data_IF_009299590569
#
_entry.id   IF_009299590569
#
_cell.length_a   1.000
_cell.length_b   1.000
_cell.length_c   1.000
_cell.angle_alpha   90.00
_cell.angle_beta   90.00
_cell.angle_gamma   90.00
#
_symmetry.space_group_name_H-M   'P 1'
#
loop_
_entity.id
_entity.type
_entity.pdbx_description
1 polymer ?
2 non-polymer ?
3 water ?
#
# COMPACT_ATOMS: atom_id res chain seq x y z
N UNK A 45 -12.01 17.62 22.75
CA UNK A 45 -11.47 18.54 23.74
C UNK A 45 -10.42 19.45 23.12
N UNK A 46 -10.24 20.63 23.69
CA UNK A 46 -9.25 21.57 23.21
C UNK A 46 -9.65 22.21 21.90
N UNK A 47 -8.88 23.21 21.46
CA UNK A 47 -9.09 24.02 20.25
C UNK A 47 -9.27 23.18 18.98
N UNK A 54 -6.09 21.43 0.95
CA UNK A 54 -4.97 21.20 0.05
C UNK A 54 -5.30 21.59 -1.39
N UNK A 55 -4.58 22.61 -1.88
CA UNK A 55 -4.71 23.09 -3.24
C UNK A 55 -3.34 23.03 -3.89
N UNK A 56 -3.28 22.47 -5.09
CA UNK A 56 -1.99 22.27 -5.74
C UNK A 56 -1.44 23.60 -6.25
N UNK A 57 -0.17 23.83 -5.97
CA UNK A 57 0.61 24.95 -6.48
C UNK A 57 1.94 24.40 -6.96
N UNK A 58 2.61 25.09 -7.88
CA UNK A 58 3.91 24.60 -8.36
C UNK A 58 4.92 24.52 -7.22
N UNK A 59 5.54 23.36 -7.09
CA UNK A 59 6.51 23.09 -6.03
C UNK A 59 7.88 23.58 -6.50
N UNK A 60 8.55 24.43 -5.73
CA UNK A 60 9.81 25.02 -6.21
C UNK A 60 10.96 24.03 -6.15
N UNK A 61 12.03 24.39 -6.87
CA UNK A 61 13.27 23.63 -6.81
C UNK A 61 13.75 23.55 -5.36
N UNK A 62 14.22 22.36 -4.96
CA UNK A 62 14.63 22.17 -3.57
C UNK A 62 15.84 23.04 -3.23
N UNK A 63 16.63 23.45 -4.22
CA UNK A 63 17.75 24.34 -3.99
C UNK A 63 17.33 25.75 -3.58
N UNK A 64 16.06 26.09 -3.72
CA UNK A 64 15.57 27.41 -3.31
C UNK A 64 15.17 27.44 -1.83
N UNK A 65 15.37 26.37 -1.08
CA UNK A 65 14.85 26.25 0.27
C UNK A 65 15.97 26.07 1.28
N UNK A 66 15.82 26.73 2.42
CA UNK A 66 16.59 26.35 3.60
C UNK A 66 16.22 24.93 3.99
N UNK A 67 17.18 24.22 4.59
CA UNK A 67 16.94 22.82 4.93
C UNK A 67 15.75 22.67 5.87
N UNK A 68 15.62 23.57 6.84
CA UNK A 68 14.53 23.49 7.79
C UNK A 68 13.17 23.80 7.17
N UNK A 69 13.14 24.30 5.94
CA UNK A 69 11.88 24.62 5.28
C UNK A 69 11.46 23.56 4.26
N UNK A 70 12.20 22.46 4.14
CA UNK A 70 11.79 21.35 3.30
C UNK A 70 10.66 20.61 3.99
N UNK A 71 9.50 20.57 3.33
CA UNK A 71 8.30 19.93 3.89
C UNK A 71 7.86 18.81 2.95
N UNK A 72 8.26 17.57 3.26
CA UNK A 72 7.97 16.45 2.40
C UNK A 72 6.61 15.83 2.71
N UNK A 73 5.83 16.48 3.56
CA UNK A 73 4.44 16.06 3.76
C UNK A 73 3.53 16.57 2.66
N UNK A 74 4.01 17.42 1.76
CA UNK A 74 3.23 17.96 0.66
C UNK A 74 2.68 16.81 -0.19
N UNK A 75 1.36 16.66 -0.30
CA UNK A 75 0.80 15.50 -1.01
C UNK A 75 0.93 15.58 -2.52
N UNK A 76 1.54 16.62 -3.08
CA UNK A 76 1.72 16.78 -4.51
C UNK A 76 3.16 16.53 -4.95
N UNK A 77 4.04 16.18 -4.00
CA UNK A 77 5.46 16.00 -4.34
C UNK A 77 5.64 14.84 -5.30
N UNK A 78 4.86 13.77 -5.15
CA UNK A 78 4.96 12.64 -6.06
C UNK A 78 4.41 12.99 -7.44
N UNK A 79 3.21 13.58 -7.48
CA UNK A 79 2.60 13.95 -8.76
C UNK A 79 3.52 14.82 -9.59
N UNK A 80 4.16 15.80 -8.96
CA UNK A 80 4.98 16.76 -9.69
C UNK A 80 6.40 16.28 -9.94
N UNK A 81 6.75 15.08 -9.50
CA UNK A 81 8.09 14.57 -9.77
C UNK A 81 9.19 15.28 -9.03
N UNK A 82 8.85 16.03 -7.98
CA UNK A 82 9.86 16.70 -7.15
C UNK A 82 10.32 15.84 -5.99
N UNK A 83 9.63 14.73 -5.70
CA UNK A 83 9.92 13.94 -4.52
C UNK A 83 11.35 13.40 -4.53
N UNK A 84 11.88 13.07 -5.71
CA UNK A 84 13.23 12.49 -5.76
C UNK A 84 14.28 13.51 -5.31
N UNK A 85 14.19 14.74 -5.81
CA UNK A 85 15.18 15.75 -5.44
C UNK A 85 15.03 16.19 -3.99
N UNK A 86 13.79 16.22 -3.49
CA UNK A 86 13.57 16.62 -2.10
C UNK A 86 14.11 15.58 -1.12
N UNK A 87 13.85 14.31 -1.38
CA UNK A 87 14.35 13.27 -0.48
C UNK A 87 15.85 13.07 -0.61
N UNK A 88 16.41 13.28 -1.81
CA UNK A 88 17.86 13.16 -1.95
C UNK A 88 18.58 14.24 -1.15
N UNK A 89 18.06 15.47 -1.17
CA UNK A 89 18.63 16.52 -0.34
C UNK A 89 18.53 16.17 1.13
N UNK A 90 17.40 15.56 1.54
CA UNK A 90 17.28 15.13 2.93
C UNK A 90 18.27 14.00 3.23
N UNK A 91 18.34 12.97 2.39
CA UNK A 91 19.29 11.90 2.60
C UNK A 91 20.71 12.43 2.69
N UNK A 92 21.05 13.41 1.87
CA UNK A 92 22.44 13.86 1.77
C UNK A 92 22.83 14.71 2.98
N UNK A 93 21.98 15.67 3.36
CA UNK A 93 22.38 16.69 4.31
C UNK A 93 21.47 16.82 5.52
N UNK A 94 20.38 16.08 5.60
CA UNK A 94 19.55 16.09 6.79
C UNK A 94 18.80 14.76 6.93
N UNK A 95 19.52 13.63 7.05
CA UNK A 95 18.84 12.32 7.00
C UNK A 95 17.94 12.05 8.20
N UNK A 96 18.10 12.78 9.29
CA UNK A 96 17.12 12.81 10.38
C UNK A 96 16.71 14.26 10.54
N UNK A 97 15.57 14.62 9.97
CA UNK A 97 15.19 16.01 9.72
C UNK A 97 13.92 16.34 10.49
N UNK A 98 13.93 17.48 11.18
CA UNK A 98 12.76 17.95 11.92
C UNK A 98 12.10 19.09 11.15
N UNK A 99 10.83 18.91 10.81
CA UNK A 99 10.01 19.96 10.23
C UNK A 99 9.10 20.51 11.30
N UNK A 100 9.27 21.80 11.62
CA UNK A 100 8.49 22.40 12.70
C UNK A 100 7.10 22.81 12.25
N UNK A 101 6.91 23.11 10.96
CA UNK A 101 5.67 23.67 10.46
C UNK A 101 5.18 22.85 9.27
N UNK A 102 3.99 22.29 9.39
CA UNK A 102 3.32 21.60 8.30
C UNK A 102 1.83 21.58 8.60
N UNK A 103 0.98 21.36 7.59
CA UNK A 103 -0.47 21.27 7.86
C UNK A 103 -0.83 20.15 8.82
N UNK A 104 0.07 19.19 9.03
CA UNK A 104 -0.16 18.08 9.96
C UNK A 104 0.53 18.29 11.30
N UNK A 105 1.19 19.42 11.50
CA UNK A 105 1.99 19.64 12.68
C UNK A 105 3.43 19.21 12.44
N UNK A 106 4.25 19.26 13.48
CA UNK A 106 5.66 18.92 13.33
C UNK A 106 5.92 17.43 13.25
N UNK A 107 6.99 17.07 12.55
CA UNK A 107 7.33 15.65 12.40
C UNK A 107 8.78 15.52 11.95
N UNK A 108 9.39 14.39 12.32
CA UNK A 108 10.70 14.01 11.82
C UNK A 108 10.57 13.18 10.54
N UNK A 109 11.53 13.35 9.63
CA UNK A 109 11.65 12.52 8.44
C UNK A 109 12.94 11.73 8.54
N UNK A 110 12.84 10.39 8.44
CA UNK A 110 13.99 9.51 8.41
C UNK A 110 14.09 8.93 7.01
N UNK A 111 15.16 9.28 6.29
CA UNK A 111 15.19 9.09 4.85
C UNK A 111 16.25 8.13 4.34
N UNK A 112 17.20 7.71 5.17
CA UNK A 112 18.22 6.76 4.73
C UNK A 112 17.80 5.33 5.02
N UNK A 113 18.13 4.42 4.10
CA UNK A 113 17.75 3.02 4.23
C UNK A 113 18.16 2.44 5.57
N UNK A 114 19.44 2.63 5.94
CA UNK A 114 19.96 2.02 7.17
C UNK A 114 19.21 2.55 8.39
N UNK A 115 18.91 3.85 8.42
CA UNK A 115 18.22 4.43 9.57
C UNK A 115 16.78 3.96 9.65
N UNK A 116 16.11 3.84 8.50
CA UNK A 116 14.72 3.37 8.50
C UNK A 116 14.63 1.97 9.06
N UNK A 117 15.58 1.09 8.69
CA UNK A 117 15.63 -0.25 9.27
C UNK A 117 15.61 -0.19 10.79
N UNK A 118 16.47 0.67 11.35
CA UNK A 118 16.58 0.77 12.81
C UNK A 118 15.27 1.23 13.43
N UNK A 119 14.63 2.25 12.86
CA UNK A 119 13.40 2.75 13.45
C UNK A 119 12.29 1.70 13.33
N UNK A 120 12.23 1.03 12.18
CA UNK A 120 11.16 0.07 11.93
C UNK A 120 11.28 -1.15 12.85
N UNK A 121 12.51 -1.61 13.08
CA UNK A 121 12.72 -2.81 13.89
C UNK A 121 12.72 -2.53 15.38
N UNK A 122 12.95 -1.29 15.81
CA UNK A 122 13.06 -0.97 17.23
C UNK A 122 11.72 -0.46 17.77
N UNK A 123 10.77 -1.40 17.90
CA UNK A 123 9.48 -1.02 18.46
C UNK A 123 9.55 -0.72 19.95
N UNK A 124 10.64 -1.08 20.62
CA UNK A 124 10.83 -0.67 22.01
C UNK A 124 11.28 0.78 22.13
N UNK A 125 11.56 1.44 21.02
CA UNK A 125 11.94 2.84 21.00
C UNK A 125 10.96 3.71 20.23
N UNK A 126 10.34 3.18 19.18
CA UNK A 126 9.43 3.93 18.32
C UNK A 126 8.12 3.16 18.24
N UNK A 127 7.06 3.75 18.77
CA UNK A 127 5.75 3.09 18.83
C UNK A 127 4.98 3.24 17.51
N UNK A 128 4.27 2.19 17.14
CA UNK A 128 3.37 2.27 15.97
C UNK A 128 2.02 2.91 16.37
N UNK A 129 1.77 3.08 17.66
CA UNK A 129 0.48 3.62 18.18
C UNK A 129 0.45 5.15 18.18
N UNK A 130 -0.70 5.81 18.05
CA UNK A 130 -1.97 5.15 17.74
C UNK A 130 -2.35 5.09 16.25
N UNK A 131 -1.51 5.66 15.39
CA UNK A 131 -1.78 5.77 13.94
C UNK A 131 -0.46 5.69 13.18
N UNK A 132 -0.48 5.17 11.97
CA UNK A 132 0.77 5.03 11.18
C UNK A 132 0.75 5.97 9.95
N UNK A 133 -0.34 6.71 9.79
CA UNK A 133 -0.32 7.79 8.78
C UNK A 133 0.34 9.03 9.38
N UNK A 134 0.77 9.95 8.53
CA UNK A 134 1.47 11.16 8.99
C UNK A 134 0.58 12.05 9.88
N UNK A 135 -0.67 12.28 9.46
CA UNK A 135 -1.56 13.17 10.20
C UNK A 135 -2.44 12.44 11.20
N UNK A 136 -3.71 12.81 11.24
CA UNK A 136 -4.70 12.20 12.11
C UNK A 136 -5.93 11.80 11.31
N UNK A 137 -6.67 10.80 11.76
CA UNK A 137 -7.97 10.53 11.14
C UNK A 137 -8.97 11.58 11.57
N UNK A 138 -10.01 11.83 10.77
CA UNK A 138 -11.04 12.77 11.20
C UNK A 138 -11.70 12.32 12.50
N UNK A 139 -12.21 13.28 13.24
CA UNK A 139 -12.86 12.99 14.52
C UNK A 139 -14.02 12.02 14.30
N UNK A 140 -14.08 10.99 15.14
CA UNK A 140 -15.13 10.00 15.03
C UNK A 140 -14.81 8.83 14.12
N UNK A 141 -13.66 8.84 13.44
CA UNK A 141 -13.33 7.79 12.49
C UNK A 141 -12.07 7.02 12.88
N UNK A 142 -11.54 7.24 14.09
CA UNK A 142 -10.41 6.44 14.56
C UNK A 142 -10.84 5.00 14.76
N UNK A 143 -10.10 4.08 14.16
CA UNK A 143 -10.31 2.64 14.33
C UNK A 143 -8.97 2.01 14.65
N UNK A 144 -8.94 1.15 15.66
CA UNK A 144 -7.71 0.47 16.05
C UNK A 144 -7.44 -0.67 15.07
N UNK A 145 -6.26 -0.64 14.47
CA UNK A 145 -5.78 -1.72 13.61
C UNK A 145 -4.42 -2.16 14.11
N UNK A 146 -4.11 -3.45 13.95
CA UNK A 146 -2.85 -3.90 14.54
C UNK A 146 -1.62 -3.40 13.78
N UNK A 147 -1.80 -2.81 12.59
CA UNK A 147 -0.68 -2.14 11.94
C UNK A 147 -0.23 -0.93 12.75
N UNK A 148 -1.11 -0.40 13.61
CA UNK A 148 -0.79 0.69 14.52
C UNK A 148 -0.82 0.22 15.96
N UNK A 149 -0.22 -0.93 16.20
CA UNK A 149 -0.20 -1.50 17.55
C UNK A 149 1.20 -2.04 17.81
N UNK A 150 1.66 -1.95 19.05
CA UNK A 150 2.97 -2.54 19.40
C UNK A 150 2.77 -3.95 19.91
N UNK A 151 3.80 -4.81 19.92
CA UNK A 151 3.72 -6.07 20.60
C UNK A 151 3.65 -5.82 22.12
N UNK A 152 3.09 -6.73 22.92
CA UNK A 152 2.48 -7.97 22.47
C UNK A 152 1.14 -7.97 21.74
N UNK A 153 0.34 -6.95 21.95
CA UNK A 153 -1.02 -6.88 21.41
C UNK A 153 -1.03 -6.95 19.88
N UNK A 154 -0.07 -6.33 19.23
CA UNK A 154 0.04 -6.46 17.77
C UNK A 154 0.15 -7.95 17.40
N UNK A 155 1.05 -8.68 18.05
CA UNK A 155 1.30 -10.11 17.77
C UNK A 155 -0.01 -10.91 17.88
N UNK A 156 -0.80 -10.64 18.93
CA UNK A 156 -2.05 -11.40 19.16
C UNK A 156 -3.06 -11.13 18.03
N UNK A 157 -3.22 -9.87 17.67
CA UNK A 157 -4.25 -9.56 16.66
C UNK A 157 -3.82 -10.06 15.28
N UNK A 158 -2.55 -9.93 14.93
CA UNK A 158 -2.11 -10.43 13.63
C UNK A 158 -2.25 -11.94 13.53
N UNK A 159 -2.04 -12.65 14.64
CA UNK A 159 -2.16 -14.10 14.62
C UNK A 159 -3.58 -14.55 14.31
N UNK A 160 -4.58 -13.72 14.63
CA UNK A 160 -5.96 -14.11 14.43
C UNK A 160 -6.41 -14.00 12.97
N UNK A 161 -5.68 -13.25 12.15
CA UNK A 161 -6.05 -13.09 10.74
C UNK A 161 -5.01 -13.64 9.78
N UNK A 162 -3.77 -13.87 10.21
CA UNK A 162 -2.71 -14.20 9.27
C UNK A 162 -2.98 -15.50 8.52
N UNK A 163 -3.89 -16.34 9.02
CA UNK A 163 -4.23 -17.56 8.32
C UNK A 163 -4.87 -17.34 6.97
N UNK A 164 -5.42 -16.15 6.72
CA UNK A 164 -6.07 -15.90 5.44
C UNK A 164 -5.07 -15.83 4.30
N UNK A 165 -3.79 -15.58 4.59
CA UNK A 165 -2.77 -15.56 3.54
C UNK A 165 -1.80 -16.71 3.76
N UNK A 166 -2.28 -17.79 4.38
CA UNK A 166 -1.45 -18.97 4.58
C UNK A 166 -0.96 -19.49 3.22
N UNK A 167 0.33 -19.81 3.09
CA UNK A 167 0.85 -20.24 1.78
C UNK A 167 0.09 -21.40 1.15
N UNK A 168 -0.44 -22.33 1.94
CA UNK A 168 -1.23 -23.41 1.37
C UNK A 168 -2.49 -22.86 0.70
N UNK A 169 -3.12 -21.84 1.30
CA UNK A 169 -4.33 -21.27 0.72
C UNK A 169 -4.01 -20.50 -0.57
N UNK A 170 -2.96 -19.67 -0.55
CA UNK A 170 -2.58 -18.93 -1.75
C UNK A 170 -2.30 -19.89 -2.91
N UNK A 171 -1.61 -20.99 -2.64
CA UNK A 171 -1.33 -21.98 -3.67
C UNK A 171 -2.62 -22.50 -4.29
N UNK A 172 -3.64 -22.77 -3.46
CA UNK A 172 -4.88 -23.32 -3.98
C UNK A 172 -5.66 -22.30 -4.79
N UNK A 173 -5.46 -21.01 -4.52
CA UNK A 173 -6.21 -19.97 -5.22
C UNK A 173 -5.52 -19.51 -6.50
N UNK A 174 -4.41 -20.13 -6.88
CA UNK A 174 -3.69 -19.69 -8.07
C UNK A 174 -4.52 -19.87 -9.33
N UNK A 175 -5.32 -20.94 -9.39
CA UNK A 175 -6.18 -21.13 -10.54
C UNK A 175 -7.19 -20.03 -10.71
N UNK A 176 -7.79 -19.58 -9.61
CA UNK A 176 -8.79 -18.51 -9.68
C UNK A 176 -8.13 -17.19 -10.05
N UNK A 177 -7.00 -16.86 -9.42
CA UNK A 177 -6.33 -15.60 -9.71
C UNK A 177 -5.92 -15.55 -11.18
N UNK A 178 -5.30 -16.63 -11.66
CA UNK A 178 -4.83 -16.67 -13.05
C UNK A 178 -6.00 -16.60 -14.03
N UNK A 179 -7.12 -17.27 -13.70
CA UNK A 179 -8.29 -17.21 -14.56
C UNK A 179 -8.85 -15.80 -14.63
N UNK A 180 -9.00 -15.14 -13.48
CA UNK A 180 -9.39 -13.73 -13.48
C UNK A 180 -8.38 -12.89 -14.22
N UNK A 181 -7.08 -13.20 -14.02
CA UNK A 181 -6.06 -12.42 -14.71
C UNK A 181 -6.09 -12.69 -16.20
N UNK A 182 -6.35 -13.92 -16.62
CA UNK A 182 -6.50 -14.17 -18.05
C UNK A 182 -7.74 -13.51 -18.64
N UNK A 183 -8.84 -13.50 -17.87
CA UNK A 183 -10.11 -13.07 -18.43
C UNK A 183 -10.16 -11.56 -18.63
N UNK A 184 -9.69 -10.78 -17.64
CA UNK A 184 -9.72 -9.34 -17.79
C UNK A 184 -8.79 -8.89 -18.91
N UNK A 185 -7.63 -9.55 -19.04
CA UNK A 185 -6.69 -9.21 -20.10
C UNK A 185 -7.29 -9.53 -21.48
N UNK A 186 -7.99 -10.65 -21.60
CA UNK A 186 -8.66 -10.98 -22.86
C UNK A 186 -9.78 -10.01 -23.18
N UNK A 187 -10.34 -9.34 -22.17
CA UNK A 187 -11.44 -8.41 -22.38
C UNK A 187 -10.97 -7.03 -22.83
N UNK A 188 -9.68 -6.74 -22.72
CA UNK A 188 -9.19 -5.41 -23.06
C UNK A 188 -9.15 -5.21 -24.58
N UNK A 189 -9.54 -4.04 -25.07
CA UNK A 189 -9.42 -3.77 -26.51
C UNK A 189 -7.97 -3.68 -26.92
N UNK A 190 -7.71 -4.04 -28.18
CA UNK A 190 -6.40 -3.92 -28.78
C UNK A 190 -6.38 -2.99 -29.98
N UNK A 191 -7.51 -2.34 -30.29
CA UNK A 191 -7.60 -1.40 -31.39
C UNK A 191 -7.69 0.04 -30.92
N UNK A 192 -7.61 0.29 -29.62
CA UNK A 192 -7.76 1.64 -29.07
C UNK A 192 -7.20 1.64 -27.65
N UNK A 193 -6.81 2.80 -27.14
CA UNK A 193 -6.30 2.87 -25.78
C UNK A 193 -7.42 2.84 -24.75
N UNK A 194 -7.03 2.60 -23.51
CA UNK A 194 -7.98 2.48 -22.41
C UNK A 194 -7.25 2.82 -21.11
N UNK A 195 -8.04 3.12 -20.08
CA UNK A 195 -7.49 3.41 -18.76
C UNK A 195 -7.19 2.08 -18.06
N UNK A 196 -5.90 1.80 -17.85
CA UNK A 196 -5.48 0.55 -17.24
C UNK A 196 -5.86 0.47 -15.77
N UNK A 197 -6.07 1.61 -15.09
CA UNK A 197 -6.30 1.61 -13.66
C UNK A 197 -7.66 0.98 -13.33
N UNK A 198 -8.79 1.46 -13.89
CA UNK A 198 -10.05 0.76 -13.62
C UNK A 198 -10.13 -0.60 -14.29
N UNK A 199 -9.66 -0.71 -15.55
CA UNK A 199 -9.89 -1.94 -16.29
C UNK A 199 -9.09 -3.11 -15.74
N UNK A 200 -7.87 -2.87 -15.23
CA UNK A 200 -7.02 -3.98 -14.83
C UNK A 200 -6.70 -3.92 -13.34
N UNK A 201 -5.95 -2.89 -12.94
CA UNK A 201 -5.44 -2.85 -11.57
C UNK A 201 -6.56 -2.90 -10.54
N UNK A 202 -7.52 -1.98 -10.66
CA UNK A 202 -8.63 -1.96 -9.70
C UNK A 202 -9.52 -3.18 -9.85
N UNK A 203 -9.75 -3.62 -11.10
CA UNK A 203 -10.64 -4.74 -11.33
C UNK A 203 -10.12 -6.01 -10.66
N UNK A 204 -8.84 -6.33 -10.86
CA UNK A 204 -8.28 -7.53 -10.27
C UNK A 204 -8.14 -7.39 -8.76
N UNK A 205 -7.79 -6.18 -8.30
CA UNK A 205 -7.70 -5.91 -6.86
C UNK A 205 -9.04 -6.12 -6.17
N UNK A 206 -10.12 -5.60 -6.75
CA UNK A 206 -11.43 -5.72 -6.13
C UNK A 206 -11.95 -7.14 -6.06
N UNK A 207 -11.70 -7.93 -7.11
CA UNK A 207 -12.07 -9.34 -7.06
C UNK A 207 -11.30 -10.06 -5.96
N UNK A 208 -10.01 -9.74 -5.82
CA UNK A 208 -9.19 -10.39 -4.80
C UNK A 208 -9.66 -10.03 -3.39
N UNK A 209 -9.97 -8.75 -3.16
CA UNK A 209 -10.49 -8.35 -1.85
C UNK A 209 -11.79 -9.07 -1.53
N UNK A 210 -12.68 -9.19 -2.52
CA UNK A 210 -13.94 -9.89 -2.29
C UNK A 210 -13.70 -11.34 -1.87
N UNK A 211 -12.78 -12.02 -2.56
CA UNK A 211 -12.47 -13.40 -2.20
C UNK A 211 -11.92 -13.49 -0.77
N UNK A 212 -11.10 -12.52 -0.37
CA UNK A 212 -10.44 -12.58 0.94
C UNK A 212 -11.45 -12.59 2.09
N UNK A 213 -12.53 -11.80 1.98
CA UNK A 213 -13.59 -11.70 2.98
C UNK A 213 -14.84 -12.48 2.63
N UNK A 214 -14.90 -13.10 1.47
CA UNK A 214 -16.16 -13.62 0.96
C UNK A 214 -17.21 -12.52 0.91
N UNK A 215 -16.80 -11.31 0.52
CA UNK A 215 -17.74 -10.23 0.35
C UNK A 215 -18.64 -10.50 -0.85
N UNK A 216 -19.94 -10.10 -0.81
CA UNK A 216 -20.78 -10.22 -2.00
C UNK A 216 -20.09 -9.64 -3.23
N UNK A 217 -19.81 -10.50 -4.21
CA UNK A 217 -19.01 -10.09 -5.36
C UNK A 217 -19.58 -8.84 -6.04
N UNK A 218 -20.89 -8.83 -6.26
CA UNK A 218 -21.58 -7.70 -6.88
C UNK A 218 -21.41 -6.40 -6.10
N UNK A 219 -20.99 -6.46 -4.83
CA UNK A 219 -20.79 -5.26 -4.02
C UNK A 219 -19.31 -4.91 -3.81
N UNK A 220 -18.39 -5.61 -4.49
CA UNK A 220 -16.97 -5.46 -4.19
C UNK A 220 -16.48 -4.04 -4.43
N UNK A 221 -17.14 -3.33 -5.35
CA UNK A 221 -16.82 -1.92 -5.68
C UNK A 221 -16.90 -1.06 -4.40
N UNK A 222 -17.76 -1.46 -3.46
CA UNK A 222 -18.03 -0.82 -2.16
C UNK A 222 -16.86 -0.97 -1.24
N UNK A 223 -16.25 -2.15 -1.23
CA UNK A 223 -15.05 -2.29 -0.39
C UNK A 223 -14.01 -1.29 -0.90
N UNK A 224 -13.79 -1.16 -2.20
CA UNK A 224 -12.77 -0.23 -2.71
C UNK A 224 -13.17 1.24 -2.47
N UNK A 225 -14.39 1.61 -2.79
CA UNK A 225 -14.80 3.02 -2.63
C UNK A 225 -14.69 3.42 -1.15
N UNK A 226 -15.15 2.58 -0.25
CA UNK A 226 -15.08 2.91 1.19
C UNK A 226 -13.63 3.06 1.60
N UNK A 227 -12.80 2.08 1.25
CA UNK A 227 -11.35 2.09 1.59
C UNK A 227 -10.68 3.36 1.02
N UNK A 228 -10.95 3.69 -0.24
CA UNK A 228 -10.31 4.87 -0.84
C UNK A 228 -10.65 6.12 -0.01
N UNK A 229 -11.92 6.30 0.35
CA UNK A 229 -12.33 7.50 1.09
C UNK A 229 -11.66 7.52 2.46
N UNK A 230 -11.63 6.38 3.12
CA UNK A 230 -11.03 6.28 4.47
C UNK A 230 -9.52 6.49 4.41
N UNK A 231 -8.83 5.85 3.48
CA UNK A 231 -7.37 6.00 3.38
C UNK A 231 -6.95 7.31 2.72
N UNK A 232 -7.86 8.05 2.13
CA UNK A 232 -7.45 9.29 1.44
C UNK A 232 -7.89 10.54 2.16
N UNK A 233 -8.06 10.43 3.47
CA UNK A 233 -8.50 11.56 4.27
C UNK A 233 -7.49 12.69 4.19
N UNK A 234 -7.99 13.92 3.96
CA UNK A 234 -7.10 15.07 3.87
C UNK A 234 -6.33 15.27 5.16
N UNK A 235 -6.96 15.03 6.31
CA UNK A 235 -6.29 15.22 7.58
C UNK A 235 -5.22 14.18 7.85
N UNK A 236 -5.30 13.02 7.21
CA UNK A 236 -4.37 11.93 7.46
C UNK A 236 -3.22 11.90 6.47
N UNK A 237 -3.51 11.98 5.17
CA UNK A 237 -2.50 11.76 4.14
C UNK A 237 -2.42 12.90 3.14
N UNK A 238 -3.16 14.00 3.36
CA UNK A 238 -3.24 15.02 2.34
C UNK A 238 -4.01 14.59 1.12
N UNK A 239 -4.83 13.55 1.22
CA UNK A 239 -5.64 13.11 0.10
C UNK A 239 -6.76 14.08 -0.18
N UNK A 240 -7.46 13.82 -1.28
CA UNK A 240 -8.48 14.73 -1.77
C UNK A 240 -9.82 14.58 -1.06
N UNK A 241 -9.98 13.59 -0.19
CA UNK A 241 -11.23 13.40 0.55
C UNK A 241 -11.20 14.29 1.78
N UNK A 242 -12.02 15.34 1.77
CA UNK A 242 -12.09 16.29 2.87
C UNK A 242 -13.51 16.47 3.41
N UNK A 243 -14.46 15.66 2.94
CA UNK A 243 -15.85 15.73 3.42
C UNK A 243 -16.01 14.72 4.56
N UNK A 244 -16.11 15.24 5.79
CA UNK A 244 -16.30 14.36 6.94
C UNK A 244 -17.67 13.70 6.93
N UNK A 245 -18.66 14.32 6.30
CA UNK A 245 -20.00 13.73 6.25
C UNK A 245 -19.98 12.43 5.46
N UNK A 246 -19.33 12.42 4.30
CA UNK A 246 -19.25 11.18 3.51
C UNK A 246 -18.47 10.10 4.24
N UNK A 247 -17.47 10.48 5.05
CA UNK A 247 -16.72 9.49 5.79
C UNK A 247 -17.56 8.89 6.91
N UNK A 248 -18.41 9.68 7.55
CA UNK A 248 -19.31 9.15 8.55
C UNK A 248 -20.32 8.19 7.93
N UNK A 249 -20.86 8.54 6.76
CA UNK A 249 -21.77 7.63 6.07
C UNK A 249 -21.07 6.33 5.67
N UNK A 250 -19.81 6.42 5.26
CA UNK A 250 -19.09 5.22 4.84
C UNK A 250 -18.79 4.31 6.02
N UNK A 251 -18.27 4.86 7.11
CA UNK A 251 -17.95 4.06 8.29
C UNK A 251 -19.18 3.37 8.87
N UNK A 252 -20.37 3.93 8.67
CA UNK A 252 -21.59 3.30 9.15
C UNK A 252 -22.06 2.22 8.18
N UNK A 253 -22.11 2.53 6.88
CA UNK A 253 -22.43 1.53 5.89
C UNK A 253 -21.45 0.37 5.95
N UNK A 254 -20.18 0.66 6.22
CA UNK A 254 -19.16 -0.38 6.28
C UNK A 254 -19.34 -1.27 7.50
N UNK A 255 -19.57 -0.65 8.67
CA UNK A 255 -19.82 -1.44 9.88
C UNK A 255 -21.10 -2.25 9.75
N UNK A 256 -22.14 -1.66 9.14
CA UNK A 256 -23.38 -2.40 8.93
C UNK A 256 -23.17 -3.54 7.94
N UNK A 257 -22.33 -3.34 6.94
CA UNK A 257 -22.11 -4.38 5.93
C UNK A 257 -21.28 -5.53 6.48
N UNK A 258 -20.25 -5.22 7.26
CA UNK A 258 -19.43 -6.28 7.86
C UNK A 258 -20.24 -7.10 8.86
N UNK A 259 -21.15 -6.45 9.59
CA UNK A 259 -21.99 -7.17 10.54
C UNK A 259 -22.97 -8.10 9.82
N UNK A 260 -23.56 -7.61 8.72
CA UNK A 260 -24.45 -8.47 7.92
C UNK A 260 -23.67 -9.64 7.33
N UNK A 261 -22.47 -9.39 6.82
CA UNK A 261 -21.64 -10.46 6.28
C UNK A 261 -21.30 -11.49 7.36
N UNK A 262 -20.95 -11.03 8.56
CA UNK A 262 -20.66 -11.95 9.66
C UNK A 262 -21.86 -12.80 9.99
N UNK A 263 -23.04 -12.18 10.13
CA UNK A 263 -24.24 -12.94 10.49
C UNK A 263 -24.69 -13.85 9.36
N UNK A 264 -24.53 -13.43 8.11
CA UNK A 264 -24.86 -14.32 6.99
C UNK A 264 -23.93 -15.52 6.95
N UNK A 265 -22.66 -15.33 7.28
CA UNK A 265 -21.69 -16.43 7.23
C UNK A 265 -21.94 -17.43 8.35
N UNK A 266 -22.17 -16.96 9.58
CA UNK A 266 -22.47 -17.88 10.67
C UNK A 266 -23.79 -18.59 10.43
N UNK A 267 -24.77 -17.90 9.83
CA UNK A 267 -26.02 -18.55 9.48
C UNK A 267 -25.82 -19.60 8.39
N UNK A 268 -24.92 -19.33 7.44
CA UNK A 268 -24.61 -20.32 6.41
C UNK A 268 -23.82 -21.49 7.00
N UNK A 269 -22.92 -21.21 7.94
CA UNK A 269 -22.18 -22.28 8.59
C UNK A 269 -23.08 -23.14 9.46
N UNK A 270 -24.02 -22.50 10.17
CA UNK A 270 -24.96 -23.26 10.99
C UNK A 270 -25.86 -24.13 10.14
N UNK A 271 -26.11 -23.74 8.89
CA UNK A 271 -26.93 -24.51 7.97
C UNK A 271 -26.15 -25.60 7.25
N UNK A 272 -24.84 -25.67 7.44
CA UNK A 272 -24.03 -26.76 6.90
C UNK A 272 -23.08 -26.38 5.80
N UNK A 273 -22.95 -25.10 5.46
CA UNK A 273 -22.00 -24.70 4.42
C UNK A 273 -20.57 -24.94 4.88
N UNK A 274 -19.79 -25.62 4.06
CA UNK A 274 -18.42 -25.95 4.41
C UNK A 274 -17.59 -24.67 4.53
N UNK A 275 -16.73 -24.57 5.54
CA UNK A 275 -15.89 -23.37 5.68
C UNK A 275 -14.92 -23.22 4.51
N UNK A 276 -14.51 -21.98 4.25
CA UNK A 276 -13.65 -21.69 3.12
C UNK A 276 -12.37 -20.95 3.46
N UNK A 277 -11.74 -20.38 2.43
CA UNK A 277 -10.47 -19.69 2.58
C UNK A 277 -10.60 -18.30 3.19
N UNK A 278 -11.79 -17.74 3.22
CA UNK A 278 -11.95 -16.33 3.54
C UNK A 278 -11.68 -16.07 5.01
N UNK A 279 -11.52 -14.78 5.32
CA UNK A 279 -11.21 -14.36 6.69
C UNK A 279 -12.36 -14.66 7.65
N UNK A 280 -13.60 -14.41 7.23
CA UNK A 280 -14.75 -14.64 8.11
C UNK A 280 -14.86 -16.11 8.47
N UNK A 281 -14.66 -16.99 7.50
CA UNK A 281 -14.68 -18.42 7.77
C UNK A 281 -13.57 -18.82 8.74
N UNK A 282 -12.39 -18.22 8.59
CA UNK A 282 -11.29 -18.51 9.49
C UNK A 282 -11.56 -17.99 10.90
N UNK A 283 -12.12 -16.78 11.01
CA UNK A 283 -12.40 -16.22 12.32
C UNK A 283 -13.48 -16.99 13.05
N UNK A 284 -14.47 -17.51 12.31
CA UNK A 284 -15.53 -18.29 12.92
C UNK A 284 -15.15 -19.74 13.15
N UNK A 285 -13.96 -20.16 12.73
CA UNK A 285 -13.47 -21.51 12.96
C UNK A 285 -12.52 -21.61 14.14
N UNK A 286 -12.06 -20.49 14.69
CA UNK A 286 -11.12 -20.48 15.81
C UNK A 286 -11.83 -20.06 17.09
N UNK A 287 -11.49 -20.72 18.20
CA UNK A 287 -12.16 -20.48 19.46
C UNK A 287 -11.94 -19.06 19.95
N UNK A 288 -10.73 -18.52 19.72
CA UNK A 288 -10.41 -17.18 20.24
C UNK A 288 -11.24 -16.10 19.56
N UNK A 289 -11.58 -16.28 18.28
CA UNK A 289 -12.27 -15.25 17.51
C UNK A 289 -13.68 -15.64 17.09
N UNK A 290 -14.18 -16.80 17.48
CA UNK A 290 -15.53 -17.21 17.10
C UNK A 290 -16.60 -16.25 17.64
N UNK A 291 -16.25 -15.38 18.58
CA UNK A 291 -17.15 -14.40 19.16
C UNK A 291 -16.69 -12.97 18.85
N UNK A 292 -15.95 -12.79 17.76
CA UNK A 292 -15.30 -11.50 17.51
C UNK A 292 -16.30 -10.37 17.29
N UNK A 293 -17.53 -10.69 16.89
CA UNK A 293 -18.52 -9.64 16.67
C UNK A 293 -18.88 -8.95 17.98
N UNK A 294 -18.74 -9.64 19.11
CA UNK A 294 -19.00 -9.05 20.42
C UNK A 294 -17.91 -8.10 20.86
N UNK A 295 -16.84 -7.95 20.07
CA UNK A 295 -15.76 -7.00 20.33
C UNK A 295 -15.71 -6.08 19.12
N UNK A 296 -16.56 -5.04 19.09
CA UNK A 296 -16.74 -4.28 17.84
C UNK A 296 -15.49 -3.56 17.35
N UNK A 297 -14.66 -3.04 18.27
CA UNK A 297 -13.45 -2.36 17.86
C UNK A 297 -12.48 -3.33 17.18
N UNK A 298 -12.25 -4.48 17.81
CA UNK A 298 -11.43 -5.53 17.19
C UNK A 298 -12.01 -5.97 15.85
N UNK A 299 -13.34 -6.14 15.81
CA UNK A 299 -14.00 -6.70 14.63
C UNK A 299 -13.87 -5.78 13.43
N UNK A 300 -14.31 -4.53 13.57
CA UNK A 300 -14.19 -3.56 12.48
C UNK A 300 -12.71 -3.29 12.19
N UNK A 301 -11.88 -3.26 13.23
CA UNK A 301 -10.48 -2.95 13.03
C UNK A 301 -9.76 -3.95 12.16
N UNK A 302 -9.97 -5.24 12.44
CA UNK A 302 -9.28 -6.27 11.67
C UNK A 302 -9.78 -6.33 10.23
N UNK A 303 -11.09 -6.18 10.03
CA UNK A 303 -11.64 -6.30 8.68
C UNK A 303 -11.27 -5.10 7.82
N UNK A 304 -11.26 -3.90 8.40
CA UNK A 304 -10.91 -2.72 7.62
C UNK A 304 -9.43 -2.71 7.26
N UNK A 305 -8.58 -3.19 8.17
CA UNK A 305 -7.15 -3.24 7.89
C UNK A 305 -6.85 -4.14 6.69
N UNK A 306 -7.55 -5.28 6.59
CA UNK A 306 -7.30 -6.20 5.48
C UNK A 306 -7.66 -5.55 4.15
N UNK A 307 -8.78 -4.83 4.10
CA UNK A 307 -9.21 -4.23 2.85
C UNK A 307 -8.34 -3.02 2.50
N UNK A 308 -8.05 -2.16 3.50
CA UNK A 308 -7.19 -1.02 3.24
C UNK A 308 -5.76 -1.47 2.93
N UNK A 309 -5.30 -2.54 3.58
CA UNK A 309 -3.94 -3.00 3.36
C UNK A 309 -3.71 -3.47 1.94
N UNK A 310 -4.69 -4.14 1.35
CA UNK A 310 -4.55 -4.70 0.02
C UNK A 310 -5.11 -3.88 -1.11
N UNK A 311 -5.77 -2.76 -0.82
CA UNK A 311 -6.47 -2.00 -1.84
C UNK A 311 -5.69 -1.23 -2.89
N UNK A 312 -4.95 -0.19 -2.49
CA UNK A 312 -4.29 0.63 -3.50
C UNK A 312 -2.86 0.12 -3.59
N UNK A 313 -2.38 -0.62 -2.59
CA UNK A 313 -1.07 -1.26 -2.70
C UNK A 313 -1.02 -2.19 -3.91
N UNK A 314 -1.91 -3.19 -3.92
CA UNK A 314 -2.02 -4.10 -5.06
C UNK A 314 -2.27 -3.33 -6.34
N UNK A 315 -3.21 -2.40 -6.31
CA UNK A 315 -3.59 -1.63 -7.50
C UNK A 315 -2.39 -0.89 -8.06
N UNK A 316 -1.68 -0.14 -7.21
CA UNK A 316 -0.62 0.71 -7.71
C UNK A 316 0.62 -0.08 -8.10
N UNK A 317 0.81 -1.27 -7.52
CA UNK A 317 1.89 -2.15 -7.97
C UNK A 317 1.59 -2.75 -9.33
N UNK A 318 0.31 -3.04 -9.59
CA UNK A 318 -0.07 -3.53 -10.91
C UNK A 318 0.12 -2.45 -11.98
N UNK A 319 -0.23 -1.20 -11.64
CA UNK A 319 -0.05 -0.12 -12.60
C UNK A 319 1.42 0.29 -12.72
N UNK A 320 2.12 0.35 -11.58
CA UNK A 320 3.45 0.94 -11.59
C UNK A 320 4.46 0.18 -12.43
N UNK A 321 4.27 -1.14 -12.58
CA UNK A 321 5.16 -1.90 -13.43
C UNK A 321 5.14 -1.43 -14.87
N UNK A 322 3.96 -1.04 -15.36
CA UNK A 322 3.87 -0.52 -16.72
C UNK A 322 4.53 0.84 -16.84
N UNK A 323 4.46 1.66 -15.79
CA UNK A 323 5.09 2.97 -15.83
C UNK A 323 6.62 2.83 -15.80
N UNK A 324 7.12 1.91 -14.98
CA UNK A 324 8.57 1.66 -14.96
C UNK A 324 9.04 1.14 -16.31
N UNK A 325 8.29 0.20 -16.90
CA UNK A 325 8.66 -0.31 -18.22
C UNK A 325 8.67 0.80 -19.26
N UNK A 326 7.75 1.76 -19.13
CA UNK A 326 7.67 2.83 -20.11
C UNK A 326 8.90 3.74 -20.02
N UNK A 327 9.38 4.00 -18.82
CA UNK A 327 10.59 4.81 -18.63
C UNK A 327 11.87 4.05 -18.94
N UNK A 328 11.85 2.73 -18.88
CA UNK A 328 13.01 1.89 -19.15
C UNK A 328 12.61 0.78 -20.09
N UNK A 329 12.41 1.11 -21.37
CA UNK A 329 11.84 0.14 -22.32
C UNK A 329 12.71 -1.07 -22.60
N UNK A 330 14.04 -0.95 -22.47
CA UNK A 330 14.91 -2.09 -22.70
C UNK A 330 14.63 -3.24 -21.73
N UNK A 331 14.06 -2.94 -20.56
CA UNK A 331 13.76 -3.99 -19.60
C UNK A 331 12.63 -4.90 -20.08
N UNK A 332 11.74 -4.39 -20.94
CA UNK A 332 10.68 -5.23 -21.47
C UNK A 332 11.21 -6.20 -22.51
N UNK A 333 12.22 -5.80 -23.28
CA UNK A 333 12.86 -6.74 -24.20
C UNK A 333 13.63 -7.81 -23.42
N UNK A 334 14.32 -7.41 -22.34
CA UNK A 334 15.00 -8.37 -21.49
C UNK A 334 14.01 -9.36 -20.88
N UNK A 335 12.83 -8.86 -20.49
CA UNK A 335 11.82 -9.72 -19.91
C UNK A 335 11.28 -10.72 -20.92
N UNK A 336 10.98 -10.27 -22.14
CA UNK A 336 10.43 -11.17 -23.14
C UNK A 336 11.42 -12.27 -23.50
N UNK A 337 12.71 -11.94 -23.55
CA UNK A 337 13.72 -12.92 -23.90
C UNK A 337 14.04 -13.86 -22.74
N UNK A 338 13.78 -13.44 -21.50
CA UNK A 338 14.10 -14.23 -20.32
C UNK A 338 12.92 -14.14 -19.35
N UNK A 339 11.82 -14.84 -19.64
CA UNK A 339 10.63 -14.73 -18.79
C UNK A 339 10.83 -15.23 -17.37
N UNK A 340 11.86 -16.04 -17.11
CA UNK A 340 12.13 -16.48 -15.75
C UNK A 340 12.54 -15.33 -14.83
N UNK A 341 12.72 -14.13 -15.36
CA UNK A 341 13.01 -12.94 -14.55
C UNK A 341 11.77 -12.36 -13.87
N UNK A 342 10.59 -12.92 -14.14
CA UNK A 342 9.36 -12.34 -13.58
C UNK A 342 9.40 -12.25 -12.06
N UNK A 343 9.80 -13.30 -11.31
CA UNK A 343 9.79 -13.16 -9.84
C UNK A 343 10.69 -12.06 -9.32
N UNK A 344 11.90 -11.94 -9.86
CA UNK A 344 12.79 -10.86 -9.42
C UNK A 344 12.27 -9.50 -9.88
N UNK A 345 11.68 -9.45 -11.07
CA UNK A 345 11.12 -8.20 -11.58
C UNK A 345 10.01 -7.69 -10.67
N UNK A 346 9.18 -8.59 -10.15
CA UNK A 346 8.12 -8.20 -9.22
C UNK A 346 8.72 -7.46 -8.03
N UNK A 347 9.82 -7.97 -7.48
CA UNK A 347 10.50 -7.27 -6.40
C UNK A 347 11.01 -5.90 -6.86
N UNK A 348 11.54 -5.83 -8.08
CA UNK A 348 12.03 -4.55 -8.58
C UNK A 348 10.91 -3.57 -8.85
N UNK A 349 9.75 -4.06 -9.30
CA UNK A 349 8.58 -3.18 -9.45
C UNK A 349 8.18 -2.61 -8.10
N UNK A 350 8.12 -3.47 -7.09
CA UNK A 350 7.71 -3.05 -5.75
C UNK A 350 8.73 -2.09 -5.16
N UNK A 351 10.02 -2.37 -5.35
CA UNK A 351 11.05 -1.42 -4.92
C UNK A 351 10.90 -0.08 -5.62
N UNK A 352 10.82 -0.11 -6.95
CA UNK A 352 10.79 1.12 -7.74
C UNK A 352 9.53 1.91 -7.45
N UNK A 353 8.38 1.24 -7.32
CA UNK A 353 7.13 1.95 -7.11
C UNK A 353 6.98 2.41 -5.66
N UNK A 354 7.35 1.54 -4.71
CA UNK A 354 7.13 1.79 -3.28
C UNK A 354 5.70 2.29 -3.07
N UNK A 355 4.69 1.42 -3.22
CA UNK A 355 3.30 1.91 -3.22
C UNK A 355 2.90 2.68 -1.98
N UNK A 356 3.48 2.36 -0.82
CA UNK A 356 3.27 3.15 0.39
C UNK A 356 4.55 3.89 0.71
N UNK A 357 4.48 5.22 0.73
CA UNK A 357 5.68 6.03 0.83
C UNK A 357 6.33 5.96 2.21
N UNK A 358 5.55 5.68 3.24
CA UNK A 358 6.09 5.76 4.60
C UNK A 358 5.21 4.96 5.54
N UNK A 359 5.73 4.78 6.76
CA UNK A 359 4.95 4.45 7.94
C UNK A 359 5.43 5.36 9.05
N UNK A 360 4.50 5.83 9.88
CA UNK A 360 4.81 6.80 10.93
C UNK A 360 4.90 6.11 12.29
N UNK A 361 5.77 6.64 13.14
CA UNK A 361 5.94 6.17 14.50
C UNK A 361 5.91 7.36 15.46
N UNK A 362 5.90 7.06 16.75
CA UNK A 362 6.06 8.06 17.80
C UNK A 362 7.16 7.60 18.75
N UNK A 363 8.14 8.46 18.99
CA UNK A 363 9.23 8.13 19.89
C UNK A 363 8.70 7.91 21.31
N UNK A 364 8.99 6.74 21.88
CA UNK A 364 8.57 6.45 23.24
C UNK A 364 9.50 7.06 24.28
N UNK A 365 10.69 7.50 23.87
CA UNK A 365 11.61 8.26 24.71
C UNK A 365 12.53 9.07 23.81
N UNK A 366 13.45 9.82 24.41
CA UNK A 366 14.43 10.53 23.62
C UNK A 366 15.38 9.54 22.95
N UNK A 367 15.61 9.73 21.66
CA UNK A 367 16.43 8.81 20.86
C UNK A 367 17.41 9.64 20.04
N UNK A 368 18.69 9.30 20.16
CA UNK A 368 19.73 9.88 19.32
C UNK A 368 19.81 9.11 18.01
N UNK A 369 19.63 9.81 16.90
CA UNK A 369 19.64 9.16 15.59
C UNK A 369 20.15 10.16 14.56
N UNK A 370 21.20 9.80 13.84
CA UNK A 370 21.74 10.66 12.80
C UNK A 370 22.24 11.99 13.29
N UNK A 371 22.86 12.02 14.47
CA UNK A 371 23.35 13.28 15.00
C UNK A 371 22.28 14.23 15.46
N UNK A 372 21.06 13.74 15.67
CA UNK A 372 19.96 14.55 16.14
C UNK A 372 19.33 13.88 17.36
N UNK A 373 18.54 14.64 18.09
CA UNK A 373 17.86 14.16 19.29
C UNK A 373 16.36 14.18 19.04
N UNK A 374 15.79 13.02 18.73
CA UNK A 374 14.35 12.88 18.60
C UNK A 374 13.76 12.86 20.00
N UNK A 375 12.84 13.79 20.28
CA UNK A 375 12.28 13.92 21.61
C UNK A 375 11.13 12.95 21.82
N UNK A 376 10.93 12.57 23.09
CA UNK A 376 9.79 11.73 23.45
C UNK A 376 8.49 12.39 23.00
N UNK A 377 7.66 11.63 22.29
CA UNK A 377 6.38 12.10 21.81
C UNK A 377 6.39 12.59 20.37
N UNK A 378 7.56 12.93 19.82
CA UNK A 378 7.64 13.42 18.45
C UNK A 378 7.18 12.34 17.47
N UNK A 379 6.59 12.79 16.37
CA UNK A 379 6.23 11.89 15.29
C UNK A 379 7.43 11.66 14.37
N UNK A 380 7.64 10.40 13.99
CA UNK A 380 8.79 10.00 13.21
C UNK A 380 8.30 9.25 11.99
N UNK A 381 8.67 9.74 10.80
CA UNK A 381 8.17 9.21 9.53
C UNK A 381 9.31 8.45 8.86
N UNK A 382 9.10 7.16 8.63
CA UNK A 382 10.08 6.29 7.97
C UNK A 382 9.76 6.28 6.47
N UNK A 383 10.52 7.05 5.70
CA UNK A 383 10.21 7.25 4.27
C UNK A 383 10.78 6.11 3.45
N UNK A 384 10.02 5.01 3.36
CA UNK A 384 10.40 3.89 2.49
C UNK A 384 10.68 4.36 1.07
N UNK A 385 9.90 5.33 0.58
CA UNK A 385 10.10 5.85 -0.77
C UNK A 385 11.48 6.44 -0.93
N UNK A 386 12.03 7.00 0.14
CA UNK A 386 13.39 7.51 0.09
C UNK A 386 14.43 6.43 0.24
N UNK A 387 14.19 5.51 1.18
CA UNK A 387 15.17 4.45 1.42
C UNK A 387 15.40 3.59 0.20
N UNK A 388 14.33 3.29 -0.54
CA UNK A 388 14.49 2.47 -1.73
C UNK A 388 15.24 3.17 -2.84
N UNK A 389 15.45 4.49 -2.73
CA UNK A 389 16.27 5.25 -3.67
C UNK A 389 17.61 5.64 -3.08
N UNK A 390 17.99 5.07 -1.93
CA UNK A 390 19.22 5.43 -1.25
C UNK A 390 20.39 4.72 -1.92
N UNK A 391 21.32 5.49 -2.50
CA UNK A 391 22.45 4.89 -3.20
C UNK A 391 23.42 4.20 -2.24
N UNK A 392 23.31 4.44 -0.93
CA UNK A 392 24.10 3.67 0.03
C UNK A 392 23.65 2.21 0.09
N UNK A 393 22.43 1.92 -0.36
CA UNK A 393 21.90 0.56 -0.40
C UNK A 393 21.83 -0.02 -1.80
N UNK A 394 21.34 0.73 -2.77
CA UNK A 394 21.17 0.25 -4.14
C UNK A 394 22.00 1.10 -5.10
N UNK A 395 22.88 0.45 -5.86
CA UNK A 395 23.56 1.11 -6.96
C UNK A 395 22.55 1.49 -8.05
N UNK A 396 22.75 2.66 -8.64
CA UNK A 396 21.84 3.19 -9.65
C UNK A 396 20.39 3.11 -9.19
N UNK A 397 20.05 3.75 -8.06
CA UNK A 397 18.76 3.47 -7.42
C UNK A 397 17.55 3.91 -8.23
N UNK A 398 17.68 4.94 -9.06
CA UNK A 398 16.53 5.43 -9.83
C UNK A 398 16.32 4.66 -11.13
N UNK A 399 17.19 3.71 -11.44
CA UNK A 399 17.01 2.87 -12.62
C UNK A 399 16.13 1.68 -12.28
N UNK A 400 15.26 1.33 -13.23
CA UNK A 400 14.44 0.12 -13.15
C UNK A 400 15.23 -0.99 -13.82
N UNK A 401 15.73 -1.92 -13.02
CA UNK A 401 16.61 -3.00 -13.49
C UNK A 401 16.00 -4.31 -13.01
N UNK A 402 15.34 -5.03 -13.92
CA UNK A 402 14.51 -6.17 -13.50
C UNK A 402 15.34 -7.36 -13.06
N UNK A 403 16.62 -7.44 -13.41
CA UNK A 403 17.49 -8.49 -12.91
C UNK A 403 18.43 -7.99 -11.81
N UNK A 404 18.08 -6.87 -11.17
CA UNK A 404 18.82 -6.39 -10.02
C UNK A 404 18.86 -7.46 -8.92
N UNK A 405 20.06 -7.92 -8.59
CA UNK A 405 20.19 -9.07 -7.70
C UNK A 405 19.68 -8.79 -6.29
N UNK A 406 19.82 -7.56 -5.80
CA UNK A 406 19.36 -7.24 -4.46
C UNK A 406 18.00 -6.54 -4.46
N UNK A 407 17.23 -6.70 -5.54
CA UNK A 407 15.90 -6.08 -5.60
C UNK A 407 14.99 -6.58 -4.47
N UNK A 408 15.14 -7.84 -4.06
CA UNK A 408 14.30 -8.38 -3.01
C UNK A 408 14.60 -7.79 -1.64
N UNK A 409 15.67 -7.02 -1.49
CA UNK A 409 16.02 -6.42 -0.21
C UNK A 409 15.37 -5.05 -0.01
N UNK A 410 14.38 -4.69 -0.83
CA UNK A 410 13.71 -3.41 -0.69
C UNK A 410 12.97 -3.33 0.64
N UNK A 411 12.52 -2.12 0.99
CA UNK A 411 11.78 -1.88 2.22
C UNK A 411 10.36 -1.38 1.95
N UNK A 412 9.80 -1.76 0.79
CA UNK A 412 8.44 -1.33 0.47
C UNK A 412 7.41 -2.05 1.34
N UNK A 413 7.75 -3.23 1.84
CA UNK A 413 6.92 -3.94 2.81
C UNK A 413 7.30 -3.62 4.25
N UNK A 414 8.31 -2.76 4.45
CA UNK A 414 8.81 -2.48 5.78
C UNK A 414 9.68 -3.60 6.32
N UNK A 415 10.10 -3.44 7.57
CA UNK A 415 10.89 -4.43 8.28
C UNK A 415 10.48 -4.43 9.75
N UNK A 416 10.79 -5.53 10.43
CA UNK A 416 10.38 -5.68 11.81
C UNK A 416 9.05 -6.39 11.94
N UNK A 417 8.39 -6.18 13.09
CA UNK A 417 7.18 -6.93 13.39
C UNK A 417 6.02 -6.55 12.49
N UNK A 418 6.05 -5.36 11.88
CA UNK A 418 4.96 -4.90 11.03
C UNK A 418 5.18 -5.21 9.56
N UNK A 419 6.20 -6.00 9.22
CA UNK A 419 6.46 -6.30 7.81
C UNK A 419 5.20 -6.85 7.17
N UNK A 420 4.90 -6.35 5.97
CA UNK A 420 3.59 -6.53 5.35
C UNK A 420 3.12 -7.97 5.42
N UNK A 421 1.90 -8.15 5.93
CA UNK A 421 1.31 -9.48 6.02
C UNK A 421 0.93 -10.03 4.65
N UNK A 422 0.61 -9.17 3.69
CA UNK A 422 0.17 -9.63 2.39
C UNK A 422 1.25 -9.61 1.33
N UNK A 423 2.52 -9.66 1.74
CA UNK A 423 3.62 -9.54 0.78
C UNK A 423 3.61 -10.68 -0.23
N UNK A 424 3.39 -11.92 0.25
CA UNK A 424 3.35 -13.05 -0.67
C UNK A 424 2.11 -13.00 -1.55
N UNK A 425 0.99 -12.53 -1.01
CA UNK A 425 -0.21 -12.39 -1.83
C UNK A 425 -0.02 -11.35 -2.93
N UNK A 426 0.65 -10.25 -2.61
CA UNK A 426 0.92 -9.22 -3.60
C UNK A 426 1.87 -9.72 -4.67
N UNK A 427 2.97 -10.36 -4.25
CA UNK A 427 3.93 -10.88 -5.21
C UNK A 427 3.28 -11.92 -6.11
N UNK A 428 2.38 -12.74 -5.56
CA UNK A 428 1.71 -13.76 -6.35
C UNK A 428 0.85 -13.16 -7.44
N UNK A 429 0.04 -12.16 -7.10
CA UNK A 429 -0.81 -11.53 -8.11
C UNK A 429 0.02 -10.81 -9.16
N UNK A 430 1.12 -10.18 -8.75
CA UNK A 430 1.98 -9.48 -9.69
C UNK A 430 2.69 -10.46 -10.62
N UNK A 431 3.18 -11.57 -10.07
CA UNK A 431 3.80 -12.58 -10.93
C UNK A 431 2.82 -13.10 -11.97
N UNK A 432 1.60 -13.43 -11.54
CA UNK A 432 0.60 -13.98 -12.46
C UNK A 432 0.21 -12.96 -13.51
N UNK A 433 0.11 -11.68 -13.10
CA UNK A 433 -0.23 -10.61 -14.04
C UNK A 433 0.76 -10.57 -15.19
N UNK A 434 2.05 -10.55 -14.87
CA UNK A 434 3.06 -10.41 -15.93
C UNK A 434 3.23 -11.71 -16.70
N UNK A 435 3.01 -12.85 -16.05
CA UNK A 435 2.98 -14.12 -16.79
C UNK A 435 1.90 -14.09 -17.87
N UNK A 436 0.70 -13.61 -17.51
CA UNK A 436 -0.40 -13.59 -18.46
C UNK A 436 -0.27 -12.46 -19.47
N UNK A 437 0.43 -11.39 -19.14
CA UNK A 437 0.74 -10.34 -20.12
C UNK A 437 1.64 -10.90 -21.21
N UNK A 438 2.72 -11.59 -20.82
CA UNK A 438 3.67 -12.10 -21.81
C UNK A 438 3.02 -13.09 -22.76
N UNK A 439 2.03 -13.86 -22.30
CA UNK A 439 1.35 -14.80 -23.18
C UNK A 439 0.64 -14.08 -24.32
N UNK A 440 0.24 -12.83 -24.10
CA UNK A 440 -0.73 -12.17 -24.97
C UNK A 440 -0.17 -11.02 -25.79
N UNK A 441 0.71 -10.20 -25.23
CA UNK A 441 1.03 -8.91 -25.82
C UNK A 441 2.50 -8.83 -26.18
N UNK A 442 2.78 -8.44 -27.43
CA UNK A 442 4.14 -8.22 -27.88
C UNK A 442 4.63 -6.83 -27.52
N UNK A 443 3.72 -5.88 -27.35
CA UNK A 443 4.10 -4.52 -27.01
C UNK A 443 2.98 -3.87 -26.19
N UNK A 444 3.39 -2.91 -25.35
CA UNK A 444 2.47 -2.10 -24.56
C UNK A 444 2.93 -0.66 -24.69
N UNK A 445 2.00 0.26 -24.93
CA UNK A 445 2.33 1.65 -25.16
C UNK A 445 1.55 2.54 -24.21
N UNK A 446 2.24 3.44 -23.52
CA UNK A 446 1.59 4.47 -22.72
C UNK A 446 1.41 5.70 -23.61
N UNK A 447 0.15 6.07 -23.87
CA UNK A 447 -0.16 7.06 -24.88
C UNK A 447 -0.44 8.43 -24.27
N UNK A 448 -0.27 8.58 -22.96
CA UNK A 448 -0.52 9.85 -22.29
C UNK A 448 0.23 9.84 -20.97
N UNK A 449 0.69 11.02 -20.55
CA UNK A 449 1.38 11.14 -19.27
C UNK A 449 0.47 10.63 -18.16
N UNK A 450 0.89 9.62 -17.39
CA UNK A 450 0.02 9.10 -16.33
C UNK A 450 -0.34 10.18 -15.33
N UNK A 451 -1.54 10.08 -14.79
CA UNK A 451 -2.01 10.97 -13.74
C UNK A 451 -1.80 10.30 -12.39
N UNK A 452 -1.04 10.95 -11.52
CA UNK A 452 -0.68 10.41 -10.22
C UNK A 452 -1.57 10.98 -9.13
N UNK A 453 -1.78 10.18 -8.09
CA UNK A 453 -2.78 10.47 -7.07
C UNK A 453 -2.23 11.48 -6.07
N UNK A 454 -3.10 12.42 -5.65
CA UNK A 454 -2.79 13.36 -4.58
C UNK A 454 -2.75 12.62 -3.24
N UNK A 455 -1.55 12.55 -2.64
CA UNK A 455 -1.33 11.87 -1.36
C UNK A 455 0.13 11.97 -0.98
N UNK A 456 0.45 12.02 0.31
CA UNK A 456 1.82 11.86 0.74
C UNK A 456 2.13 10.42 1.14
N UNK A 457 1.11 9.55 1.16
CA UNK A 457 1.18 8.19 1.67
C UNK A 457 1.15 7.17 0.54
N UNK A 458 0.06 7.13 -0.22
CA UNK A 458 -0.04 6.24 -1.36
C UNK A 458 0.66 6.86 -2.55
N UNK A 459 1.57 6.10 -3.16
CA UNK A 459 2.23 6.52 -4.40
C UNK A 459 1.58 5.74 -5.53
N UNK A 460 0.62 6.37 -6.21
CA UNK A 460 -0.13 5.65 -7.21
C UNK A 460 -0.64 6.47 -8.38
N UNK A 461 -1.49 5.82 -9.20
CA UNK A 461 -1.95 6.40 -10.45
C UNK A 461 -3.46 6.28 -10.55
N UNK A 462 -4.11 7.37 -10.92
CA UNK A 462 -5.54 7.35 -11.21
C UNK A 462 -5.85 7.18 -12.68
N UNK A 463 -4.89 7.48 -13.56
CA UNK A 463 -5.11 7.38 -15.00
C UNK A 463 -3.83 6.86 -15.64
N UNK A 464 -3.95 5.76 -16.38
CA UNK A 464 -2.83 5.15 -17.10
C UNK A 464 -3.39 4.64 -18.43
N UNK A 465 -3.19 5.42 -19.48
CA UNK A 465 -3.79 5.14 -20.78
C UNK A 465 -2.85 4.30 -21.61
N UNK A 466 -3.29 3.11 -22.00
CA UNK A 466 -2.43 2.07 -22.55
C UNK A 466 -3.01 1.58 -23.87
N UNK A 467 -2.13 1.44 -24.86
CA UNK A 467 -2.46 0.81 -26.14
C UNK A 467 -1.76 -0.53 -26.20
N UNK A 468 -2.51 -1.60 -26.42
CA UNK A 468 -1.98 -2.96 -26.45
C UNK A 468 -1.72 -3.41 -27.88
N UNK A 469 -0.69 -4.23 -28.03
CA UNK A 469 -0.37 -4.85 -29.32
C UNK A 469 -0.25 -6.37 -29.09
N UNK A 470 -1.16 -7.17 -29.64
CA UNK A 470 -1.06 -8.61 -29.43
C UNK A 470 0.10 -9.21 -30.20
N UNK A 471 0.60 -10.33 -29.68
CA UNK A 471 1.64 -11.07 -30.37
C UNK A 471 1.04 -11.85 -31.55
N UNK A 472 1.92 -12.51 -32.30
CA UNK A 472 1.49 -13.28 -33.46
C UNK A 472 0.70 -14.52 -33.03
X LIG B 1 1.55 -3.86 6.46
X LIG B 1 2.98 -2.23 2.13
X LIG B 1 0.23 -5.56 -0.02
X LIG B 1 -2.14 -6.04 4.19
X LIG B 1 2.23 -3.15 5.50
X LIG B 1 3.26 -2.14 5.72
X LIG B 1 3.65 -1.69 4.52
X LIG B 1 2.88 -2.40 3.50
X LIG B 1 4.71 -0.62 4.20
X LIG B 1 3.79 -1.69 7.09
X LIG B 1 5.25 -2.09 7.25
X LIG B 1 5.86 -1.57 8.53
X LIG B 1 5.22 -0.74 9.22
X LIG B 1 7.00 -1.99 8.83
X LIG B 1 2.45 -3.05 1.18
X LIG B 1 2.85 -3.12 -0.22
X LIG B 1 2.08 -4.04 -0.83
X LIG B 1 1.18 -4.58 0.17
X LIG B 1 3.97 -2.24 -0.81
X LIG B 1 2.09 -4.53 -2.30
X LIG B 1 3.08 -4.32 -3.17
X LIG B 1 -0.69 -5.95 0.93
X LIG B 1 -1.84 -6.83 0.71
X LIG B 1 -2.50 -6.93 1.87
X LIG B 1 -1.78 -6.17 2.87
X LIG B 1 -2.19 -7.46 -0.66
X LIG B 1 -3.76 -7.76 2.22
X LIG B 1 -4.09 -8.91 1.60
X LIG B 1 -1.32 -5.57 5.20
X LIG B 1 -1.52 -5.72 6.63
X LIG B 1 -0.50 -5.12 7.25
X LIG B 1 0.38 -4.57 6.25
X LIG B 1 -2.69 -6.45 7.31
X LIG B 1 -0.26 -5.02 8.77
X LIG B 1 0.92 -5.93 9.13
X LIG B 1 1.32 -5.77 10.57
X LIG B 1 1.08 -4.70 11.17
X LIG B 1 1.91 -6.73 11.13
X LIG B 1 2.04 -3.28 4.14
X LIG B 1 1.43 -3.95 1.37
X LIG B 1 -0.70 -5.58 2.25
X LIG B 1 -0.15 -4.87 5.01
X LIG B 1 0.74 -4.51 3.21
#
# INVERSE_FOLDING_TARGET
>A
MGMPTLPRTFDDIQSRLINATSRVVPMQRQIQGLKFLMSAKRKTFGPRRPMPEFVETPIPDVNTLALEDIDVSNPFLYRQGQWRAYFKRLRDEAPVHYQKNSPFGPFWSVTRFEDILFVDKSHDLFSAEPQIILGDPPEGLSVEMFIAMDPPKHDVQRSSVQGVVAPKNLKEMEGLIRSRTGDVLDSLPTDKPFNWVPAVSKELTGRMLATLLDFPYEERHKLVEWSDRMAGAASATGGEFADENAMFDDAADMARSFSRLWRDKEARRAAGEEPGFDLISLLQSNKETKDLINRPMEFIGNLTLLIVGGNDTTRNSMSGGLVAMNEFPREFEKLKAKPELIPNMVSEIIRWQTPLAYMRRIAKQDVELGGQTIKKGDRVVMWYASGNRDERKFDNPDQFIIDRKDARNHMSFGYGVHRCMGNRLAELQLRILWEEILKRFDNIEVVEEPERVQSNFARGYSRLMVKLTPNSLEHHHHHH
>B hetero
1 HEM CHA CHB CHC CHD C1A C2A C3A C4A CMA CAA CBA CGA O1A O2A C1B C2B C3B C4B CMB CAB CBB C1C C2C C3C C4C CMC CAC CBC C1D C2D C3D C4D CMD CAD CBD CGD O1D O2D NA NB NC ND FE
#
